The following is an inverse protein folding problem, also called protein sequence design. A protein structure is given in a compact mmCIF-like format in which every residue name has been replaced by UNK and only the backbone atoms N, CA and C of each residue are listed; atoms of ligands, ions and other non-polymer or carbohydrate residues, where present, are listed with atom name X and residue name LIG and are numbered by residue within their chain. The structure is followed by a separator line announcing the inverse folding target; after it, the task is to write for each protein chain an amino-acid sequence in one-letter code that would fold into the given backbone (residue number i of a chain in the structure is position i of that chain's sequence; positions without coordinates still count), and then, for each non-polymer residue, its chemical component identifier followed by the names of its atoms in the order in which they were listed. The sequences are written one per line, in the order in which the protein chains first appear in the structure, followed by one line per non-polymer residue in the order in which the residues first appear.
data_IF_967500848036
#
_entry.id   IF_967500848036
#
_cell.length_a   1.000
_cell.length_b   1.000
_cell.length_c   1.000
_cell.angle_alpha   90.00
_cell.angle_beta   90.00
_cell.angle_gamma   90.00
#
_symmetry.space_group_name_H-M   'P 1'
#
loop_
_entity.id
_entity.type
_entity.pdbx_description
1 polymer ?
#
# COMPACT_ATOMS: atom_id res chain seq x y z
N UNK A 1 17.44 -22.14 -12.59
CA UNK A 1 17.57 -20.94 -11.35
C UNK A 1 18.43 -19.95 -12.05
N UNK A 2 17.97 -18.65 -12.38
CA UNK A 2 18.80 -17.39 -12.71
C UNK A 2 19.51 -16.91 -11.54
N UNK A 3 20.65 -16.90 -10.98
CA UNK A 3 21.14 -16.71 -9.75
C UNK A 3 21.23 -14.74 -10.10
N UNK A 4 20.35 -14.49 -8.75
CA UNK A 4 20.61 -13.00 -8.65
C UNK A 4 21.51 -12.58 -7.41
N UNK A 5 22.27 -11.36 -7.81
CA UNK A 5 22.78 -10.98 -6.96
C UNK A 5 22.67 -9.42 -6.10
N UNK A 6 21.34 -9.80 -5.42
CA UNK A 6 20.90 -8.40 -5.19
C UNK A 6 22.24 -7.00 -4.10
N UNK A 7 21.50 -6.10 -4.18
CA UNK A 7 22.99 -5.02 -3.86
C UNK A 7 22.10 -4.28 -2.78
N UNK A 8 22.41 -3.94 -1.53
CA UNK A 8 22.00 -2.47 -1.28
C UNK A 8 23.34 -1.46 -1.28
N UNK A 9 23.10 -0.44 -1.29
CA UNK A 9 23.59 1.03 -1.11
C UNK A 9 23.41 2.09 0.25
N UNK A 10 23.93 2.85 0.90
CA UNK A 10 23.71 3.16 1.91
C UNK A 10 24.28 4.66 1.95
N UNK A 11 24.17 5.57 1.30
CA UNK A 11 24.51 7.19 1.13
C UNK A 11 25.67 6.22 -0.46
N UNK A 12 24.86 6.50 -1.06
CA UNK A 12 26.01 6.01 -2.21
C UNK A 12 27.13 4.51 -1.69
N UNK A 13 26.99 4.18 -1.14
CA UNK A 13 27.95 3.65 -0.92
C UNK A 13 27.66 2.03 -0.54
N UNK A 14 27.97 0.83 -1.48
CA UNK A 14 27.69 -0.39 -1.32
C UNK A 14 28.39 -1.25 -0.01
N UNK A 15 26.88 -1.99 0.14
CA UNK A 15 27.24 -2.02 2.05
C UNK A 15 27.11 -3.86 1.60
N UNK A 16 27.70 -4.78 2.53
CA UNK A 16 27.66 -6.30 2.55
C UNK A 16 26.40 -6.50 3.50
N UNK A 17 25.46 -7.45 3.26
CA UNK A 17 24.26 -7.51 4.03
C UNK A 17 24.32 -9.40 4.32
N UNK A 18 23.87 -9.76 5.09
CA UNK A 18 23.22 -10.91 5.33
C UNK A 18 22.21 -11.54 4.47
N UNK A 19 21.29 -10.96 5.20
CA UNK A 19 19.87 -10.79 4.87
C UNK A 19 18.98 -10.06 4.60
N UNK A 20 18.16 -9.85 3.89
CA UNK A 20 16.84 -8.67 4.30
C UNK A 20 15.70 -9.06 3.65
N UNK A 21 14.37 -8.40 3.60
CA UNK A 21 13.39 -8.64 2.73
C UNK A 21 12.62 -6.80 2.42
N UNK A 22 12.30 -7.43 1.14
CA UNK A 22 11.44 -5.52 0.91
C UNK A 22 9.90 -6.21 0.80
N UNK A 23 9.30 -5.26 1.52
CA UNK A 23 7.82 -5.66 1.62
C UNK A 23 7.33 -4.20 1.03
N UNK A 24 6.39 -4.59 -0.19
CA UNK A 24 5.77 -3.83 -0.89
C UNK A 24 3.68 -3.99 0.08
N UNK A 25 3.45 -2.97 0.32
CA UNK A 25 1.69 -3.28 0.74
C UNK A 25 0.80 -2.23 -0.16
N UNK A 26 -0.22 -2.94 -0.96
CA UNK A 26 -1.00 -1.77 -1.30
C UNK A 26 -1.65 -0.81 -0.66
N UNK A 27 -2.05 0.50 -1.15
CA UNK A 27 -3.48 0.95 -0.64
C UNK A 27 -2.36 2.31 0.97
N UNK A 28 -1.59 2.98 -0.21
CA UNK A 28 -1.14 4.15 0.68
C UNK A 28 -0.21 3.74 1.85
N UNK A 29 0.61 2.48 1.79
CA UNK A 29 1.29 2.45 2.84
C UNK A 29 2.57 2.15 2.10
N UNK A 30 3.50 2.58 3.40
CA UNK A 30 4.93 2.73 2.84
C UNK A 30 5.59 1.64 2.71
N UNK A 31 6.48 1.33 1.94
CA UNK A 31 7.26 0.25 1.39
C UNK A 31 8.37 0.22 2.44
N UNK A 32 8.94 -1.04 2.91
CA UNK A 32 9.63 -1.06 4.10
C UNK A 32 10.89 -1.90 3.28
N UNK A 33 12.06 -1.55 3.48
CA UNK A 33 13.12 -2.79 3.13
C UNK A 33 13.72 -2.74 5.30
N UNK A 34 13.84 -4.11 5.23
CA UNK A 34 14.80 -5.41 6.09
C UNK A 34 16.24 -5.33 5.64
N UNK A 35 17.09 -5.21 6.25
CA UNK A 35 18.52 -6.10 5.78
C UNK A 35 18.84 -5.97 7.22
N UNK A 36 19.97 -6.93 7.43
CA UNK A 36 21.12 -7.17 8.83
C UNK A 36 22.36 -6.66 7.77
N UNK A 37 23.12 -6.02 7.82
CA UNK A 37 24.75 -5.76 7.94
C UNK A 37 25.25 -6.14 9.43
N UNK A 38 26.80 -6.64 9.31
CA UNK A 38 27.74 -6.93 10.57
C UNK A 38 28.01 -5.28 10.44
N UNK A 39 28.30 -5.06 11.95
CA UNK A 39 28.59 -3.40 12.79
C UNK A 39 28.50 -3.88 13.67
N UNK A 40 28.51 -2.25 14.45
CA UNK A 40 28.61 -1.67 15.86
C UNK A 40 28.19 -0.35 15.91
N UNK A 41 28.03 -0.09 16.93
CA UNK A 41 27.33 1.61 17.35
C UNK A 41 27.93 2.81 16.60
N UNK A 42 28.84 2.78 15.83
CA UNK A 42 30.23 3.52 15.11
C UNK A 42 29.22 3.66 13.90
N UNK A 43 28.89 1.86 13.27
CA UNK A 43 28.27 1.71 11.63
C UNK A 43 26.78 2.10 12.01
N UNK A 44 26.25 2.08 13.00
CA UNK A 44 24.46 2.33 13.33
C UNK A 44 24.53 4.32 13.17
N UNK A 45 25.18 4.59 13.84
CA UNK A 45 25.33 6.13 14.03
C UNK A 45 26.06 6.69 12.26
N UNK A 46 27.08 6.18 11.91
CA UNK A 46 26.96 6.79 10.53
C UNK A 46 25.99 6.54 9.44
N UNK A 47 25.08 5.43 9.75
CA UNK A 47 23.91 5.07 8.53
C UNK A 47 22.24 5.64 9.28
N UNK A 48 22.34 6.28 10.21
CA UNK A 48 21.18 6.77 10.51
C UNK A 48 20.68 7.93 9.63
N UNK A 49 19.09 7.97 9.37
CA UNK A 49 18.51 9.06 8.41
C UNK A 49 19.34 8.70 7.15
N UNK A 50 20.23 7.75 6.66
CA UNK A 50 20.44 8.07 5.11
C UNK A 50 19.80 7.63 4.40
N UNK A 51 20.58 7.69 3.14
CA UNK A 51 19.67 7.06 1.82
C UNK A 51 19.81 5.76 1.59
N UNK A 52 18.71 4.43 1.35
CA UNK A 52 19.17 3.60 0.57
C UNK A 52 18.33 3.45 -0.22
N UNK A 53 19.05 2.25 -1.25
CA UNK A 53 18.36 1.86 -2.17
C UNK A 53 18.74 0.57 -2.23
N UNK A 54 18.19 -0.43 -3.08
CA UNK A 54 17.84 -1.64 -3.29
C UNK A 54 18.08 -2.04 -3.96
N UNK A 55 18.82 -2.72 -4.95
CA UNK A 55 18.85 -3.20 -6.38
C UNK A 55 18.26 -4.87 -6.25
N UNK A 56 17.54 -5.43 -6.94
CA UNK A 56 17.34 -6.94 -7.49
C UNK A 56 18.39 -7.86 -7.73
N UNK A 57 18.62 -6.98 -8.91
CA UNK A 57 20.03 -7.46 -9.31
C UNK A 57 21.02 -7.18 -9.77
N UNK A 58 22.41 -6.97 -9.43
CA UNK A 58 22.99 -5.51 -9.67
C UNK A 58 23.05 -5.39 -10.90
N UNK A 59 22.46 -6.25 -11.69
CA UNK A 59 22.76 -5.60 -13.59
C UNK A 59 21.03 -4.37 -13.89
N UNK A 60 20.41 -4.56 -12.72
CA UNK A 60 19.53 -3.51 -12.69
C UNK A 60 19.85 -2.18 -13.10
N UNK A 61 19.04 -1.47 -13.92
CA UNK A 61 19.47 0.06 -13.94
C UNK A 61 19.03 0.97 -13.36
N UNK A 62 17.72 0.48 -12.40
CA UNK A 62 17.29 1.31 -11.45
C UNK A 62 16.75 0.57 -10.20
N UNK A 63 16.92 1.33 -8.92
CA UNK A 63 16.75 0.35 -7.62
C UNK A 63 15.32 -0.05 -7.25
N UNK A 64 15.00 -0.79 -7.17
CA UNK A 64 13.48 -1.65 -7.05
C UNK A 64 12.97 -0.72 -5.79
N UNK A 65 13.78 -0.48 -4.66
CA UNK A 65 13.59 -0.04 -3.59
C UNK A 65 14.59 1.76 -3.73
N UNK A 66 14.09 2.62 -2.87
CA UNK A 66 14.59 3.98 -2.45
C UNK A 66 13.86 4.55 -1.58
N UNK A 67 14.35 4.54 -0.34
CA UNK A 67 14.02 5.00 1.03
C UNK A 67 15.02 5.34 2.05
N UNK A 68 15.00 5.53 2.65
CA UNK A 68 15.60 6.20 3.89
C UNK A 68 15.69 5.07 5.62
N UNK A 69 16.69 5.14 6.60
CA UNK A 69 16.64 4.78 7.25
C UNK A 69 16.29 5.42 8.66
N UNK A 70 14.91 4.38 9.02
CA UNK A 70 14.20 4.93 9.84
C UNK A 70 14.29 4.14 11.45
N UNK A 71 14.88 3.26 11.23
CA UNK A 71 14.88 2.53 12.94
C UNK A 71 15.94 1.57 12.70
N UNK A 72 16.84 1.07 13.39
CA UNK A 72 17.97 0.43 13.61
C UNK A 72 18.26 0.04 15.16
N UNK A 73 18.43 -1.31 14.88
CA UNK A 73 18.56 -2.68 15.94
C UNK A 73 20.04 -3.02 16.03
N UNK A 74 20.67 -2.31 17.26
CA UNK A 74 22.28 -3.26 17.04
C UNK A 74 22.07 -4.39 18.01
N UNK A 75 22.35 -5.47 17.98
CA UNK A 75 22.41 -6.94 18.08
C UNK A 75 23.90 -6.78 19.29
N UNK A 76 23.90 -7.86 20.20
CA UNK A 76 25.10 -8.18 20.69
C UNK A 76 25.74 -9.12 19.93
N UNK A 77 25.78 -9.61 18.98
CA UNK A 77 26.73 -10.71 17.94
C UNK A 77 27.09 -9.80 16.87
N UNK A 78 27.47 -8.70 16.79
CA UNK A 78 28.23 -7.12 16.38
C UNK A 78 26.85 -7.18 14.99
N UNK A 79 25.66 -7.11 14.74
CA UNK A 79 25.09 -6.92 13.63
C UNK A 79 23.96 -6.04 13.99
N UNK A 80 23.48 -5.79 12.84
CA UNK A 80 22.75 -4.24 12.55
C UNK A 80 21.29 -4.67 11.98
N UNK A 81 19.83 -4.50 12.62
CA UNK A 81 19.35 -4.56 11.55
C UNK A 81 19.15 -3.33 11.50
N UNK A 82 18.81 -2.74 10.00
CA UNK A 82 18.23 -1.70 9.52
C UNK A 82 16.80 -1.87 9.11
N UNK A 83 15.92 -0.51 9.35
CA UNK A 83 14.48 -0.80 8.55
C UNK A 83 14.29 0.78 7.86
N UNK A 84 14.16 0.63 6.53
CA UNK A 84 14.19 2.11 5.65
C UNK A 84 12.15 1.89 5.11
N UNK A 85 12.68 3.00 5.18
CA UNK A 85 11.13 3.06 4.14
C UNK A 85 11.16 3.79 3.41
N UNK A 86 10.10 3.95 2.34
CA UNK A 86 9.84 4.51 1.28
C UNK A 86 9.36 6.01 1.73
N UNK A 87 9.18 7.39 0.58
CA UNK A 87 8.90 7.78 0.78
C UNK A 87 7.70 8.40 1.60
N UNK A 88 6.72 7.54 1.28
CA UNK A 88 5.31 7.03 2.18
C UNK A 88 5.58 7.63 3.61
N UNK A 89 6.82 7.25 4.06
CA UNK A 89 7.23 6.68 5.47
C UNK A 89 7.61 8.16 6.42
N UNK A 90 7.78 9.36 5.52
CA UNK A 90 7.64 10.83 6.20
C UNK A 90 6.40 11.40 6.21
N UNK A 91 4.96 10.71 5.66
CA UNK A 91 3.84 11.13 5.78
C UNK A 91 3.44 10.41 6.69
N UNK A 92 3.47 9.03 7.11
CA UNK A 92 2.56 8.41 7.79
C UNK A 92 3.17 8.27 9.27
N UNK A 93 4.36 8.66 9.47
CA UNK A 93 5.10 8.37 10.83
C UNK A 93 5.78 9.88 11.39
N UNK A 94 5.74 10.55 12.56
CA UNK A 94 6.44 11.38 12.85
C UNK A 94 5.49 13.02 13.26
N UNK A 95 6.20 13.60 13.91
CA UNK A 95 5.89 15.21 14.13
C UNK A 95 5.70 15.50 12.78
N UNK A 96 6.41 15.44 11.89
CA UNK A 96 6.40 16.01 10.09
C UNK A 96 5.69 15.52 9.34
N UNK A 97 4.69 14.25 9.87
CA UNK A 97 3.32 14.10 8.48
C UNK A 97 2.00 15.29 9.13
N UNK A 98 2.31 15.70 10.25
CA UNK A 98 1.04 16.86 10.47
C UNK A 98 1.45 18.60 10.38
N UNK A 99 0.56 19.18 9.66
CA UNK A 99 0.84 20.45 9.13
C UNK A 99 -0.09 21.34 9.72
N UNK A 100 0.60 22.68 10.08
CA UNK A 100 -0.27 23.62 11.05
C UNK A 100 -1.25 24.49 9.73
N UNK A 101 -2.35 24.29 9.88
CA UNK A 101 -3.38 24.91 8.59
C UNK A 101 -3.93 26.01 8.97
N UNK A 102 -4.03 27.42 8.59
CA UNK A 102 -4.89 28.53 8.94
C UNK A 102 -5.47 29.08 8.10
N UNK A 103 -6.19 30.51 8.19
CA UNK A 103 -6.54 31.25 7.06
C UNK A 103 -5.87 31.59 5.94
N UNK A 104 -4.66 32.04 6.31
CA UNK A 104 -3.39 32.42 5.05
C UNK A 104 -2.96 31.11 4.92
N UNK A 105 -2.89 30.14 5.28
CA UNK A 105 -1.88 29.28 4.63
C UNK A 105 -2.51 27.71 5.08
N UNK A 106 -3.67 27.95 3.52
CA UNK A 106 -4.81 26.43 3.90
C UNK A 106 -4.79 25.57 2.28
N UNK A 107 -5.59 24.79 2.11
CA UNK A 107 -5.64 24.00 0.81
C UNK A 107 -6.96 23.98 0.24
N UNK A 108 -8.05 25.05 1.24
CA UNK A 108 -9.53 24.89 0.82
C UNK A 108 -9.56 25.11 -0.81
N UNK A 109 -10.43 23.99 -1.42
CA UNK A 109 -11.03 24.27 -2.70
C UNK A 109 -9.70 23.70 -3.81
N UNK A 110 -8.36 23.77 -3.20
CA UNK A 110 -7.14 23.04 -4.00
C UNK A 110 -7.98 21.42 -4.71
N UNK A 111 -7.37 21.02 -5.43
CA UNK A 111 -7.13 19.96 -6.10
C UNK A 111 -6.37 18.97 -5.00
N UNK A 112 -6.93 17.73 -5.13
CA UNK A 112 -5.97 17.03 -4.08
C UNK A 112 -4.34 16.91 -4.51
N UNK A 113 -4.11 16.44 -5.71
CA UNK A 113 -2.53 16.90 -5.67
C UNK A 113 -1.96 18.44 -5.57
N UNK A 114 -2.64 19.11 -5.78
CA UNK A 114 -2.21 20.77 -5.78
C UNK A 114 -2.33 20.76 -3.75
N UNK A 115 -3.11 20.40 -3.16
CA UNK A 115 -3.14 20.45 -1.37
C UNK A 115 -1.93 19.58 -1.61
N UNK A 116 -1.67 18.50 -1.71
CA UNK A 116 -0.73 17.37 -1.38
C UNK A 116 0.82 18.19 -1.28
N UNK A 117 1.24 19.17 -2.90
CA UNK A 117 2.22 19.29 -3.19
C UNK A 117 2.43 20.55 -2.24
N UNK A 118 1.40 21.31 -1.77
CA UNK A 118 1.63 22.37 -0.68
C UNK A 118 1.53 22.31 0.83
N UNK A 119 1.15 20.60 1.07
CA UNK A 119 1.39 20.42 2.13
C UNK A 119 3.04 19.82 2.31
N UNK A 120 3.84 19.18 1.69
CA UNK A 120 4.80 18.73 1.49
C UNK A 120 5.63 20.02 1.86
N UNK A 121 5.48 21.06 1.05
CA UNK A 121 6.10 22.40 0.99
C UNK A 121 6.07 22.96 2.43
N UNK A 122 4.86 22.86 2.91
CA UNK A 122 4.58 23.19 4.72
C UNK A 122 5.45 22.75 5.31
N UNK A 123 5.12 21.82 5.08
CA UNK A 123 6.15 20.50 5.73
C UNK A 123 7.47 20.28 5.63
N UNK A 124 8.14 21.22 4.82
CA UNK A 124 9.65 21.66 4.21
C UNK A 124 10.09 19.58 4.18
N UNK A 125 8.96 19.16 3.40
CA UNK A 125 9.86 17.52 2.72
C UNK A 125 9.82 17.91 1.07
N UNK A 126 9.96 18.65 0.44
CA UNK A 126 9.91 18.43 -0.95
C UNK A 126 11.48 18.57 -1.87
N UNK A 127 12.35 18.39 -0.46
CA UNK A 127 14.28 17.57 -0.70
C UNK A 127 14.02 15.94 -0.51
N UNK A 128 12.78 15.75 0.15
CA UNK A 128 13.25 14.01 -0.08
C UNK A 128 12.03 13.38 -0.86
N UNK A 129 10.89 14.25 -0.97
CA UNK A 129 9.82 13.97 -1.53
C UNK A 129 9.25 14.52 -3.19
N UNK A 130 9.57 13.95 -4.22
CA UNK A 130 9.36 14.30 -5.16
C UNK A 130 7.33 14.39 -5.52
N UNK A 131 7.31 15.89 -6.03
CA UNK A 131 5.63 14.97 -6.65
C UNK A 131 5.27 15.99 -7.88
N UNK A 132 6.55 15.88 -8.58
CA UNK A 132 6.35 16.77 -10.03
C UNK A 132 5.15 15.59 -10.80
N UNK A 133 5.10 15.03 -10.75
CA UNK A 133 4.00 14.25 -11.11
C UNK A 133 2.68 13.60 -10.94
N UNK A 134 2.59 14.70 -9.20
CA UNK A 134 1.07 14.69 -8.72
C UNK A 134 -0.41 15.18 -9.84
N UNK A 135 0.54 16.13 -10.67
CA UNK A 135 -0.50 17.12 -11.70
C UNK A 135 -1.56 15.83 -13.12
N UNK A 136 -0.74 15.02 -13.07
CA UNK A 136 -1.21 14.34 -14.77
C UNK A 136 -2.19 13.22 -14.46
N UNK A 137 -2.20 12.60 -13.26
CA UNK A 137 -3.62 11.68 -12.77
C UNK A 137 -4.21 11.99 -11.42
N UNK A 138 -4.09 13.68 -10.92
CA UNK A 138 -5.18 14.41 -10.34
C UNK A 138 -6.92 13.84 -10.32
N UNK A 139 -7.26 13.09 -9.00
CA UNK A 139 -8.68 12.58 -8.84
C UNK A 139 -9.50 13.88 -9.07
N UNK A 140 -10.62 14.37 -9.41
CA UNK A 140 -11.26 14.96 -9.33
C UNK A 140 -12.04 15.52 -8.39
N UNK A 141 -11.47 15.98 -7.26
CA UNK A 141 -12.16 16.19 -6.22
C UNK A 141 -11.52 17.14 -5.52
N UNK A 142 -12.56 18.40 -5.07
CA UNK A 142 -11.67 20.04 -4.03
C UNK A 142 -11.54 19.41 -2.63
N UNK A 143 -10.45 19.83 -1.92
CA UNK A 143 -10.47 19.58 -0.78
C UNK A 143 -11.24 20.44 -0.03
N UNK A 144 -11.98 20.25 1.27
CA UNK A 144 -12.83 20.91 2.23
C UNK A 144 -11.99 21.88 2.90
N UNK A 145 -12.75 22.57 3.69
CA UNK A 145 -12.20 23.52 4.67
C UNK A 145 -11.24 22.95 6.09
N UNK A 146 -10.44 23.08 6.05
CA UNK A 146 -9.27 22.51 7.19
C UNK A 146 -8.67 23.54 7.78
N UNK A 147 -8.60 23.19 8.77
CA UNK A 147 -7.95 24.57 10.27
C UNK A 147 -7.28 23.35 11.19
N UNK A 148 -6.29 24.24 11.51
CA UNK A 148 -5.44 23.46 12.84
C UNK A 148 -4.49 22.66 12.34
N UNK A 149 -3.54 21.26 13.41
CA UNK A 149 -2.66 20.39 12.71
C UNK A 149 -3.35 19.22 12.39
N UNK A 150 -3.20 18.74 10.84
CA UNK A 150 -3.38 18.18 9.84
C UNK A 150 -2.69 17.27 9.32
N UNK A 151 -2.75 15.90 9.37
CA UNK A 151 -1.88 14.96 9.21
C UNK A 151 -2.11 15.15 7.18
N UNK A 152 -0.89 14.45 6.90
CA UNK A 152 -1.25 14.79 5.94
C UNK A 152 -1.62 13.40 4.92
N UNK A 153 -0.96 12.41 5.16
CA UNK A 153 -1.58 11.38 4.47
C UNK A 153 -3.09 10.86 4.49
N UNK A 154 -3.31 11.12 6.22
CA UNK A 154 -4.78 10.48 6.28
C UNK A 154 -5.67 11.36 5.95
N UNK A 155 -5.52 12.81 5.95
CA UNK A 155 -6.29 13.87 4.73
C UNK A 155 -6.30 13.76 3.54
N UNK A 156 -5.38 13.46 2.90
CA UNK A 156 -5.58 12.91 0.97
C UNK A 156 -6.40 11.80 1.10
N UNK A 157 -5.38 10.63 1.99
CA UNK A 157 -6.20 9.34 1.40
C UNK A 157 -7.70 9.03 2.18
N UNK A 158 -8.57 10.01 2.62
CA UNK A 158 -9.57 10.22 3.18
C UNK A 158 -10.42 10.67 2.17
N UNK A 159 -9.78 12.15 1.39
CA UNK A 159 -10.43 12.58 -0.10
C UNK A 159 -10.53 11.61 -1.14
N UNK A 160 -9.28 10.81 -1.42
CA UNK A 160 -8.96 9.83 -2.61
C UNK A 160 -10.22 8.73 -2.28
N UNK A 161 -10.22 8.46 -1.14
CA UNK A 161 -11.73 7.18 -0.73
C UNK A 161 -12.87 7.72 -1.19
N UNK A 162 -13.09 9.27 -0.92
CA UNK A 162 -14.66 9.53 -1.68
C UNK A 162 -14.45 9.84 -2.97
N UNK A 163 -13.31 9.12 -4.15
CA UNK A 163 -13.20 9.58 -5.52
C UNK A 163 -13.16 7.68 -5.94
N UNK A 164 -14.45 7.76 -6.41
CA UNK A 164 -14.63 6.31 -7.01
C UNK A 164 -14.72 6.66 -8.61
N UNK A 165 -13.74 6.35 -9.49
CA UNK A 165 -14.03 6.11 -10.96
C UNK A 165 -15.18 4.85 -11.49
N UNK A 166 -16.15 5.41 -12.14
CA UNK A 166 -17.53 4.85 -12.11
C UNK A 166 -17.10 4.52 -13.50
N UNK A 167 -16.69 3.83 -14.29
CA UNK A 167 -16.57 3.64 -15.71
C UNK A 167 -17.24 2.21 -15.82
N UNK A 168 -18.61 2.01 -15.81
CA UNK A 168 -19.48 0.97 -16.35
C UNK A 168 -18.55 -0.34 -16.16
N UNK A 169 -18.69 -0.50 -15.16
CA UNK A 169 -17.75 -1.30 -14.32
C UNK A 169 -18.69 -2.05 -13.47
N UNK A 170 -18.48 -3.25 -12.87
CA UNK A 170 -19.23 -4.04 -12.23
C UNK A 170 -18.37 -3.35 -10.51
N UNK A 171 -17.33 -3.51 -10.46
CA UNK A 171 -16.79 -2.76 -9.22
C UNK A 171 -15.95 -1.58 -9.58
N UNK A 172 -16.23 -0.56 -8.44
CA UNK A 172 -15.64 0.33 -7.86
C UNK A 172 -14.35 0.69 -8.35
N UNK A 173 -13.48 1.44 -9.27
CA UNK A 173 -11.95 1.33 -8.75
C UNK A 173 -11.12 2.62 -8.34
N UNK A 174 -10.82 2.36 -7.40
CA UNK A 174 -9.96 3.28 -5.94
C UNK A 174 -9.07 3.98 -6.62
N UNK A 175 -8.81 5.10 -6.14
CA UNK A 175 -7.39 5.84 -6.69
C UNK A 175 -6.37 5.71 -5.09
N UNK A 176 -5.71 5.93 -5.42
CA UNK A 176 -4.50 5.17 -4.49
C UNK A 176 -3.06 6.66 -4.67
N UNK A 177 -2.28 6.62 -4.00
CA UNK A 177 -1.15 7.21 -3.87
C UNK A 177 0.52 6.20 -3.79
N UNK A 178 1.15 5.77 -5.21
CA UNK A 178 1.79 5.48 -5.25
C UNK A 178 3.16 5.95 -5.35
N UNK A 179 4.50 5.14 -5.19
CA UNK A 179 5.91 5.98 -5.31
C UNK A 179 6.35 5.41 -6.23
N UNK A 180 6.99 5.92 -7.22
CA UNK A 180 7.76 5.62 -8.40
C UNK A 180 9.08 6.10 -7.72
N UNK A 181 10.38 5.56 -8.17
CA UNK A 181 11.21 6.10 -8.80
C UNK A 181 11.44 6.79 -10.30
N UNK A 182 12.36 7.46 -10.10
CA UNK A 182 12.74 9.09 -11.17
C UNK A 182 13.97 9.11 -11.87
N UNK A 183 14.75 8.01 -10.71
CA UNK A 183 16.22 7.96 -10.83
C UNK A 183 17.25 8.37 -10.03
N UNK A 184 16.08 10.15 -9.67
CA UNK A 184 17.25 10.82 -8.34
C UNK A 184 16.90 10.84 -7.21
N UNK A 185 15.46 10.73 -6.93
CA UNK A 185 14.52 10.53 -6.16
C UNK A 185 12.80 9.71 -6.34
N UNK A 186 12.67 9.95 -4.60
CA UNK A 186 10.90 8.73 -5.26
C UNK A 186 9.95 10.13 -5.33
N UNK A 187 8.99 10.05 -6.28
CA UNK A 187 8.17 10.61 -6.69
C UNK A 187 7.35 10.38 -6.34
N UNK A 188 5.91 10.95 -5.72
CA UNK A 188 4.63 10.59 -5.61
C UNK A 188 3.71 10.56 -6.46
N UNK A 189 3.00 9.59 -7.15
CA UNK A 189 1.73 9.75 -8.02
C UNK A 189 0.42 9.27 -7.32
N UNK A 190 -0.69 9.72 -8.24
CA UNK A 190 -1.84 9.08 -8.16
C UNK A 190 -1.92 8.09 -9.09
N UNK A 191 -2.40 6.65 -8.77
CA UNK A 191 -2.88 5.45 -9.90
C UNK A 191 -4.06 5.14 -9.46
N UNK A 192 -4.69 4.44 -10.35
CA UNK A 192 -5.88 3.92 -10.58
C UNK A 192 -5.83 2.13 -10.46
N UNK A 193 -6.97 1.79 -9.70
CA UNK A 193 -6.75 0.47 -9.59
C UNK A 193 -7.03 -0.05 -11.15
N UNK A 194 -6.00 -1.36 -11.46
CA UNK A 194 -6.94 -1.87 -12.99
C UNK A 194 -8.19 -2.66 -12.95
N UNK A 195 -8.55 -2.28 -14.12
CA UNK A 195 -10.03 -3.25 -14.23
C UNK A 195 -9.47 -4.80 -14.44
N UNK A 196 -10.26 -5.44 -14.07
CA UNK A 196 -9.82 -6.75 -14.43
C UNK A 196 -10.51 -7.85 -15.08
N UNK A 197 -11.64 -6.61 -15.68
CA UNK A 197 -12.39 -7.31 -17.12
C UNK A 197 -11.67 -6.92 -17.82
N UNK A 198 -10.89 -5.91 -18.40
CA UNK A 198 -10.02 -5.55 -19.37
C UNK A 198 -9.10 -6.12 -19.80
N UNK A 199 -8.31 -6.38 -18.34
CA UNK A 199 -7.04 -6.09 -18.27
C UNK A 199 -6.24 -7.22 -18.90
N UNK A 200 -5.06 -6.75 -19.90
CA UNK A 200 -4.23 -8.35 -20.10
C UNK A 200 -2.69 -8.08 -18.99
N UNK A 201 -3.38 -9.73 -18.50
CA UNK A 201 -2.34 -10.26 -17.52
C UNK A 201 -0.93 -9.77 -17.49
N UNK A 202 0.06 -9.47 -17.15
CA UNK A 202 1.55 -9.08 -16.76
C UNK A 202 2.62 -10.10 -16.85
N UNK A 203 1.54 -11.03 -16.51
CA UNK A 203 2.25 -12.49 -15.37
C UNK A 203 1.36 -13.58 -15.31
N UNK A 204 1.92 -14.74 -16.06
CA UNK A 204 0.59 -16.15 -15.60
C UNK A 204 1.90 -17.14 -14.43
N UNK A 205 1.09 -17.17 -13.59
CA UNK A 205 1.41 -18.14 -12.43
C UNK A 205 0.48 -19.21 -13.14
N UNK A 206 1.77 -20.33 -13.22
CA UNK A 206 1.27 -22.06 -13.21
C UNK A 206 1.80 -22.98 -11.75
N UNK A 207 0.74 -23.36 -11.90
CA UNK A 207 1.18 -24.42 -10.44
C UNK A 207 2.24 -25.77 -11.26
N UNK A 208 2.40 -25.81 -12.51
CA UNK A 208 3.37 -26.65 -12.96
C UNK A 208 4.36 -26.40 -13.61
N UNK A 209 4.52 -25.28 -13.32
CA UNK A 209 5.70 -24.34 -13.97
C UNK A 209 6.72 -23.70 -12.36
N UNK A 210 5.70 -22.46 -11.87
CA UNK A 210 6.26 -21.27 -11.22
C UNK A 210 5.84 -20.67 -10.04
N UNK A 211 4.81 -21.84 -9.56
CA UNK A 211 4.18 -21.60 -8.12
C UNK A 211 4.80 -22.27 -7.51
N UNK A 212 5.72 -21.88 -5.83
CA UNK A 212 6.16 -22.79 -5.28
C UNK A 212 5.14 -23.49 -4.26
N UNK A 213 4.15 -22.60 -3.88
CA UNK A 213 2.82 -22.76 -3.05
C UNK A 213 2.06 -21.54 -3.11
N UNK A 214 0.74 -22.02 -2.98
CA UNK A 214 -0.27 -21.46 -3.52
C UNK A 214 -1.72 -21.80 -2.30
N UNK A 215 -1.73 -20.40 -1.58
CA UNK A 215 -2.98 -20.67 -0.17
C UNK A 215 -3.95 -20.02 -0.54
N UNK A 216 -5.38 -20.39 -0.02
CA UNK A 216 -6.77 -19.67 -0.02
C UNK A 216 -7.01 -19.46 1.21
N UNK A 217 -7.10 -18.35 2.23
CA UNK A 217 -7.57 -18.13 3.52
C UNK A 217 -8.72 -17.90 3.25
N UNK A 218 -9.99 -18.30 4.10
CA UNK A 218 -11.51 -17.91 4.49
C UNK A 218 -11.19 -16.06 5.39
N UNK A 219 -11.69 -15.18 4.89
CA UNK A 219 -11.92 -14.25 5.70
C UNK A 219 -13.24 -14.04 6.30
N UNK A 220 -13.54 -14.18 7.51
CA UNK A 220 -14.41 -13.54 8.30
C UNK A 220 -15.23 -12.19 7.23
N UNK A 221 -16.52 -12.23 6.98
CA UNK A 221 -17.23 -11.52 6.20
C UNK A 221 -18.00 -11.09 7.43
N UNK A 222 -18.57 -9.74 7.87
CA UNK A 222 -19.18 -9.33 8.75
C UNK A 222 -20.70 -9.68 8.11
N UNK A 223 -21.19 -9.69 8.59
CA UNK A 223 -23.28 -10.62 8.28
C UNK A 223 -23.95 -9.64 8.65
N UNK A 224 -23.56 -8.69 10.47
CA UNK A 224 -23.94 -7.35 10.63
C UNK A 224 -23.33 -6.84 10.58
N UNK A 225 -23.57 -5.13 9.85
CA UNK A 225 -22.88 -4.13 10.20
C UNK A 225 -23.33 -2.71 10.57
N UNK A 226 -23.30 -2.29 11.45
CA UNK A 226 -23.63 -1.49 12.13
C UNK A 226 -23.22 0.13 11.60
N UNK A 227 -23.52 1.30 11.53
CA UNK A 227 -22.86 2.35 11.15
C UNK A 227 -23.43 3.62 11.99
N UNK A 228 -22.36 3.99 12.33
CA UNK A 228 -22.62 5.53 13.50
C UNK A 228 -22.52 6.60 12.36
N UNK A 229 -23.15 7.33 12.03
CA UNK A 229 -23.23 8.94 11.50
C UNK A 229 -23.54 9.75 13.04
N UNK A 230 -23.10 11.29 12.47
CA UNK A 230 -22.78 12.29 13.43
C UNK A 230 -24.26 12.40 13.93
N UNK A 231 -25.77 12.27 13.55
CA UNK A 231 -26.95 12.12 14.38
C UNK A 231 -27.98 11.41 13.55
N UNK A 232 -27.42 10.01 13.25
CA UNK A 232 -28.22 8.46 12.90
C UNK A 232 -27.60 7.46 12.96
N UNK A 233 -28.31 6.58 12.94
CA UNK A 233 -27.41 5.28 12.51
C UNK A 233 -28.43 3.92 11.90
N UNK A 234 -27.74 3.28 11.63
CA UNK A 234 -28.28 1.94 10.86
C UNK A 234 -27.96 0.75 10.95
N UNK A 235 -28.29 -0.63 10.76
CA UNK A 235 -27.81 -1.75 11.15
C UNK A 235 -28.35 -2.45 9.94
N UNK A 236 -27.13 -2.69 8.96
CA UNK A 236 -27.39 -3.83 7.69
C UNK A 236 -27.33 -5.36 8.43
N UNK A 237 -28.41 -5.89 8.60
CA UNK A 237 -27.60 -7.27 8.59
C UNK A 237 -28.32 -8.38 7.36
N UNK A 238 -26.95 -9.27 6.68
CA UNK A 238 -27.44 -10.29 5.32
C UNK A 238 -28.26 -11.10 5.60
N UNK A 239 -29.37 -11.84 6.04
CA UNK A 239 -29.73 -12.75 6.76
C UNK A 239 -29.11 -14.10 6.13
N UNK A 240 -29.24 -14.17 4.42
CA UNK A 240 -28.53 -15.74 3.61
C UNK A 240 -27.05 -15.96 4.35
N UNK A 241 -26.81 -14.62 4.65
CA UNK A 241 -25.50 -14.52 5.13
C UNK A 241 -25.14 -15.11 6.73
N UNK A 242 -25.91 -14.66 7.00
CA UNK A 242 -25.62 -14.92 8.64
C UNK A 242 -26.50 -16.26 9.33
N UNK A 243 -27.09 -16.48 8.41
CA UNK A 243 -27.62 -18.39 8.34
C UNK A 243 -26.77 -19.13 8.10
N UNK A 244 -25.97 -18.92 6.60
CA UNK A 244 -24.64 -19.52 6.56
C UNK A 244 -23.44 -19.55 7.43
N UNK A 245 -23.15 -18.64 7.66
CA UNK A 245 -21.85 -17.70 8.22
C UNK A 245 -21.70 -17.64 9.54
N UNK A 246 -23.10 -17.88 10.35
CA UNK A 246 -23.24 -16.97 11.56
C UNK A 246 -23.12 -15.55 11.49
N UNK A 247 -23.55 -14.95 13.11
CA UNK A 247 -23.26 -13.17 12.92
C UNK A 247 -22.48 -12.96 13.46
N UNK A 248 -22.01 -12.28 12.66
CA UNK A 248 -20.34 -11.37 12.89
C UNK A 248 -20.72 -10.14 12.46
N UNK A 249 -20.54 -9.35 13.62
CA UNK A 249 -20.70 -8.34 13.94
C UNK A 249 -19.87 -7.46 13.05
N UNK A 250 -19.63 -6.07 12.97
CA UNK A 250 -19.04 -5.01 12.40
C UNK A 250 -19.41 -3.40 12.68
N UNK A 251 -18.85 -2.45 13.29
CA UNK A 251 -18.94 -1.55 14.14
C UNK A 251 -18.49 -0.34 13.60
N UNK A 252 -18.73 0.31 12.60
CA UNK A 252 -17.93 1.66 12.25
C UNK A 252 -18.74 2.87 12.39
N UNK A 253 -17.57 3.97 12.70
CA UNK A 253 -18.29 5.53 12.91
C UNK A 253 -17.57 6.36 11.88
N UNK A 254 -18.60 7.02 11.28
CA UNK A 254 -18.81 8.04 10.02
C UNK A 254 -19.23 9.43 10.28
N UNK A 255 -18.81 10.01 10.66
CA UNK A 255 -18.97 11.25 11.03
C UNK A 255 -19.54 12.48 10.32
N UNK A 256 -19.20 11.88 8.53
CA UNK A 256 -19.85 13.01 7.31
C UNK A 256 -21.24 12.07 6.85
N UNK A 257 -21.62 10.41 7.28
CA UNK A 257 -23.31 10.34 7.42
C UNK A 257 -24.25 11.39 7.90
N UNK A 258 -24.96 11.81 7.22
CA UNK A 258 -26.01 12.52 8.57
C UNK A 258 -27.54 11.53 8.20
N UNK A 259 -28.03 10.74 7.88
CA UNK A 259 -28.70 10.29 7.55
C UNK A 259 -29.16 8.79 7.65
N UNK A 260 -29.70 8.07 7.91
CA UNK A 260 -30.17 6.84 8.72
C UNK A 260 -30.01 6.07 6.78
N UNK A 261 -30.30 6.38 6.17
CA UNK A 261 -29.98 6.10 4.78
C UNK A 261 -28.92 5.90 3.93
N UNK A 262 -27.90 6.91 4.16
CA UNK A 262 -26.34 7.21 4.32
C UNK A 262 -26.23 5.61 5.26
N UNK A 263 -26.17 6.04 6.45
CA UNK A 263 -25.63 4.76 6.97
C UNK A 263 -25.88 3.77 6.63
N UNK A 264 -27.09 3.22 5.81
CA UNK A 264 -27.51 2.15 5.27
C UNK A 264 -26.41 1.63 4.11
N UNK A 265 -27.14 2.61 3.42
CA UNK A 265 -26.01 2.31 2.13
C UNK A 265 -24.79 2.14 2.16
N UNK A 266 -23.82 2.84 3.07
CA UNK A 266 -22.34 2.57 3.60
C UNK A 266 -22.47 1.17 3.98
N UNK A 267 -23.42 0.82 4.92
CA UNK A 267 -23.16 -0.79 5.64
C UNK A 267 -23.39 -1.79 4.36
N UNK A 268 -24.18 -1.68 3.32
CA UNK A 268 -24.19 -2.67 2.65
C UNK A 268 -22.85 -2.61 1.44
N UNK A 269 -22.26 -0.71 1.27
CA UNK A 269 -21.12 -0.87 0.73
C UNK A 269 -20.13 -1.58 1.28
N UNK A 270 -19.98 -1.78 2.51
CA UNK A 270 -18.76 -2.76 3.84
C UNK A 270 -19.10 -4.01 2.89
N UNK A 271 -20.53 -4.50 2.95
CA UNK A 271 -20.99 -5.69 2.99
C UNK A 271 -20.26 -6.24 1.43
N UNK A 272 -21.03 -5.90 0.73
CA UNK A 272 -19.99 -6.45 -0.67
C UNK A 272 -18.71 -6.24 -1.20
N UNK A 273 -18.59 -5.52 -0.57
CA UNK A 273 -16.89 -5.40 -0.90
C UNK A 273 -15.82 -6.51 0.39
N UNK A 274 -16.34 -7.07 1.46
CA UNK A 274 -16.35 -8.07 1.68
C UNK A 274 -16.77 -9.41 1.11
N UNK A 275 -17.85 -9.46 0.72
CA UNK A 275 -18.00 -10.30 0.02
C UNK A 275 -17.27 -10.67 -0.99
N UNK A 276 -17.04 -9.69 -1.62
CA UNK A 276 -15.87 -10.04 -2.89
C UNK A 276 -14.53 -10.32 -2.97
N UNK A 277 -13.99 -10.06 -1.29
CA UNK A 277 -12.67 -10.23 -0.72
C UNK A 277 -12.72 -11.61 0.29
N UNK A 278 -14.25 -12.49 0.13
CA UNK A 278 -14.18 -13.44 1.15
C UNK A 278 -12.77 -14.05 1.38
N UNK A 279 -11.81 -14.73 0.17
CA UNK A 279 -10.63 -15.15 0.03
C UNK A 279 -9.54 -14.09 0.46
N UNK A 280 -8.58 -14.48 0.95
CA UNK A 280 -7.37 -14.15 0.80
C UNK A 280 -6.07 -15.17 -0.05
N UNK A 281 -5.68 -14.71 -0.86
CA UNK A 281 -5.03 -15.81 -2.05
C UNK A 281 -3.51 -14.97 -1.51
N UNK A 282 -2.64 -16.18 -1.20
CA UNK A 282 -1.03 -16.00 -0.88
C UNK A 282 -0.10 -16.55 -2.22
N UNK A 283 0.76 -16.44 -3.23
CA UNK A 283 1.31 -17.18 -3.96
C UNK A 283 3.09 -17.18 -3.39
N UNK A 284 3.11 -17.70 -2.81
CA UNK A 284 5.26 -17.67 -3.25
C UNK A 284 5.96 -18.83 -4.35
N UNK A 285 6.41 -17.60 -4.89
CA UNK A 285 7.35 -17.45 -6.19
C UNK A 285 8.77 -17.83 -6.25
N UNK A 286 9.48 -17.98 -7.01
CA UNK A 286 10.65 -17.36 -7.53
C UNK A 286 11.16 -16.69 -8.26
N UNK A 287 9.97 -16.39 -9.09
CA UNK A 287 9.81 -15.57 -10.30
C UNK A 287 9.01 -14.61 -9.90
N UNK A 288 8.51 -13.09 -10.47
CA UNK A 288 7.31 -12.30 -10.53
C UNK A 288 8.27 -11.05 -9.64
N UNK A 289 9.67 -10.65 -9.14
CA UNK A 289 9.98 -9.79 -8.52
C UNK A 289 9.84 -8.38 -8.60
N UNK A 290 9.67 -8.38 -10.90
CA UNK A 290 9.57 -6.83 -11.52
C UNK A 290 8.22 -6.49 -11.08
N UNK A 291 7.07 -7.45 -10.81
CA UNK A 291 5.81 -7.18 -10.58
C UNK A 291 5.49 -6.08 -9.38
N UNK A 292 4.58 -4.75 -9.61
CA UNK A 292 4.42 -4.05 -8.83
C UNK A 292 2.81 -4.15 -8.28
N UNK A 293 2.98 -3.69 -7.46
CA UNK A 293 1.41 -3.05 -7.06
C UNK A 293 0.72 -2.89 -8.23
N UNK A 294 -0.69 -3.55 -7.81
CA UNK A 294 -1.83 -3.02 -8.97
C UNK A 294 -1.81 -3.62 -10.33
N UNK A 295 -0.70 -4.39 -10.36
CA UNK A 295 -0.52 -5.39 -11.57
C UNK A 295 -1.21 -6.28 -11.71
N UNK A 296 -1.85 -6.70 -12.91
CA UNK A 296 -2.99 -7.40 -12.89
C UNK A 296 -2.01 -9.29 -13.20
N UNK A 297 -2.35 -10.39 -13.12
CA UNK A 297 -2.00 -11.35 -13.35
C UNK A 297 -2.55 -12.68 -13.21
N UNK A 298 -2.51 -13.68 -13.95
CA UNK A 298 -3.69 -14.61 -14.23
C UNK A 298 -2.93 -16.21 -13.06
N UNK A 299 -3.14 -16.56 -12.54
CA UNK A 299 -3.32 -17.87 -12.03
C UNK A 299 -4.25 -18.99 -12.27
N UNK A 300 -3.15 -20.13 -12.58
CA UNK A 300 -3.65 -21.18 -12.63
C UNK A 300 -3.05 -22.40 -11.73
N UNK A 301 -3.84 -22.92 -11.30
CA UNK A 301 -3.95 -23.98 -9.80
C UNK A 301 -4.91 -25.21 -10.46
N UNK A 302 -4.81 -25.94 -10.63
CA UNK A 302 -5.58 -27.15 -10.75
C UNK A 302 -5.97 -27.92 -9.45
N UNK A 303 -5.04 -28.05 -8.78
CA UNK A 303 -5.32 -28.66 -7.18
C UNK A 303 -6.64 -27.21 -5.97
N UNK A 304 -6.47 -26.36 -6.69
CA UNK A 304 -7.20 -25.28 -6.06
C UNK A 304 -8.73 -24.92 -6.81
N UNK A 305 -8.69 -25.52 -7.96
CA UNK A 305 -9.85 -25.33 -9.07
C UNK A 305 -10.01 -23.89 -9.78
N UNK A 306 -8.38 -22.54 -10.05
CA UNK A 306 -8.76 -21.56 -9.82
C UNK A 306 -7.96 -21.40 -11.15
N UNK A 307 -8.40 -20.70 -11.91
CA UNK A 307 -8.02 -20.34 -13.29
C UNK A 307 -8.18 -18.69 -13.41
N UNK A 308 -7.89 -17.45 -13.00
CA UNK A 308 -8.71 -15.99 -13.11
C UNK A 308 -7.74 -15.44 -13.00
N UNK A 309 -7.87 -14.16 -13.73
CA UNK A 309 -7.53 -13.08 -12.86
C UNK A 309 -7.13 -12.14 -11.65
N UNK A 310 -6.31 -12.19 -10.98
CA UNK A 310 -6.08 -11.38 -9.68
C UNK A 310 -5.22 -9.96 -10.30
N UNK A 311 -5.37 -9.40 -9.07
CA UNK A 311 -4.91 -8.04 -8.81
C UNK A 311 -3.23 -8.15 -7.59
N UNK A 312 -2.50 -7.90 -8.31
CA UNK A 312 -1.14 -7.66 -6.69
C UNK A 312 -1.72 -6.73 -5.80
N UNK A 313 -1.64 -7.32 -4.42
CA UNK A 313 -2.21 -5.86 -3.29
C UNK A 313 -1.25 -5.56 -2.46
N UNK A 314 -0.19 -7.01 -2.66
CA UNK A 314 1.25 -6.46 -1.80
C UNK A 314 1.78 -7.48 -2.09
N UNK A 315 3.30 -7.28 -1.93
CA UNK A 315 4.71 -8.18 -2.54
C UNK A 315 5.62 -8.13 -1.18
N UNK A 316 6.26 -9.57 -1.35
CA UNK A 316 7.15 -9.22 0.23
C UNK A 316 8.78 -10.43 -0.80
N UNK A 317 9.57 -9.99 -0.70
CA UNK A 317 10.40 -10.28 -1.38
C UNK A 317 11.71 -10.68 -0.22
N UNK A 318 12.09 -11.47 0.35
CA UNK A 318 13.09 -12.53 0.99
C UNK A 318 14.53 -12.75 0.17
N UNK A 319 15.18 -12.18 0.97
CA UNK A 319 16.63 -12.44 0.36
C UNK A 319 17.50 -12.59 0.90
N UNK A 320 18.50 -13.38 0.41
CA UNK A 320 19.99 -13.60 0.95
C UNK A 320 20.88 -13.24 -0.22
N UNK A 321 22.56 -13.38 0.37
CA UNK A 321 23.28 -13.39 -0.61
C UNK A 321 23.27 -13.93 -2.10
N UNK A 322 22.27 -15.05 -1.89
CA UNK A 322 22.31 -15.88 -3.35
C UNK A 322 21.14 -16.49 -3.48
N UNK A 323 19.71 -16.21 -2.93
CA UNK A 323 18.66 -17.00 -2.60
C UNK A 323 17.79 -15.93 -2.79
N UNK A 324 16.75 -16.20 -2.86
CA UNK A 324 15.47 -14.94 -3.23
C UNK A 324 13.86 -16.10 -2.94
N UNK A 325 13.07 -15.55 -2.27
CA UNK A 325 11.81 -15.83 -2.09
C UNK A 325 10.89 -15.15 -2.68
N UNK A 326 9.92 -15.20 -3.06
CA UNK A 326 8.68 -14.15 -3.71
C UNK A 326 7.84 -14.26 -3.22
N UNK A 327 7.08 -13.75 -2.19
CA UNK A 327 5.30 -13.82 -1.94
C UNK A 327 4.86 -12.68 -2.04
N UNK A 328 3.36 -12.69 -2.71
CA UNK A 328 2.60 -12.13 -3.70
C UNK A 328 1.45 -12.08 -3.04
N UNK A 329 0.85 -10.96 -2.16
CA UNK A 329 -0.69 -11.36 -2.46
C UNK A 329 -1.28 -10.99 -3.11
N UNK A 330 -2.60 -11.88 -3.23
CA UNK A 330 -3.19 -11.17 -4.64
C UNK A 330 -4.88 -11.29 -4.18
N UNK A 331 -5.69 -10.30 -4.86
CA UNK A 331 -7.02 -10.43 -4.48
C UNK A 331 -7.54 -9.79 -5.89
N UNK A 332 -8.73 -10.41 -6.25
CA UNK A 332 -9.96 -9.75 -7.03
C UNK A 332 -9.99 -7.79 -6.37
N UNK A 333 -10.09 -7.53 -5.32
CA UNK A 333 -10.19 -6.17 -5.18
C UNK A 333 -9.17 -6.10 -3.86
N UNK A 334 -8.46 -4.46 -3.93
CA UNK A 334 -7.89 -4.46 -2.07
C UNK A 334 -8.61 -4.29 -1.70
N UNK A 335 -8.29 -5.05 -0.12
CA UNK A 335 -9.19 -4.78 0.93
C UNK A 335 -9.54 -2.97 1.13
N UNK A 336 -9.92 -2.34 1.41
CA UNK A 336 -11.24 -1.06 1.76
C UNK A 336 -11.21 -1.51 3.09
N UNK A 337 -11.37 -1.97 3.89
CA UNK A 337 -11.32 -2.12 5.51
C UNK A 337 -10.83 -1.16 6.12
N UNK A 338 -9.57 -0.93 5.76
CA UNK A 338 -8.68 -0.30 6.54
C UNK A 338 -8.78 1.23 6.40
N UNK A 339 -9.05 1.85 5.07
CA UNK A 339 -9.49 3.06 4.64
C UNK A 339 -10.64 3.72 5.65
N UNK A 340 -11.68 2.84 5.38
CA UNK A 340 -12.88 3.34 6.44
C UNK A 340 -12.54 3.25 7.41
N UNK A 341 -11.94 2.75 8.84
CA UNK A 341 -11.33 3.40 9.71
C UNK A 341 -10.55 4.71 10.37
N UNK A 342 -9.78 4.86 8.90
CA UNK A 342 -9.44 6.35 9.17
C UNK A 342 -10.21 7.38 9.23
#
# INVERSE_FOLDING_TARGET
MQETTPEIFIDGERVDFTTGSLTKQGGNTASKLSFTIPGDSVTYRRYWNKEVLYYFDKSDSSPMFRGYIMNAEINSNFSINFMALDILGFLTGLDRAAVPLTEDNNVDGMSIGSALKKMIDIAQLQAKIGTDFLGDTNPVALMPILRGRTMILDTIVGQLNGVYNVDNVKLPRRNFIKVIDDGSKGQLIFDLESNLETSVPMYTFDYTSNIINFSVQNRKIPTIITVQGKNSSAIFKHESAATALGDNSFNVSKNDLTSKAQCMDFAQKIFNINVQNKYEYTLNSTEGAYLEENDVVRIIDDDTDINGLFRIIGKTIAFGNSSHTITLEINKQAPLLDSFLA
#
